data_IF_748201586474
#
_entry.id   IF_748201586474
#
_cell.length_a   1.000
_cell.length_b   1.000
_cell.length_c   1.000
_cell.angle_alpha   90.00
_cell.angle_beta   90.00
_cell.angle_gamma   90.00
#
_symmetry.space_group_name_H-M   'P 1'
#
loop_
_entity.id
_entity.type
_entity.pdbx_description
1 polymer ?
#
# COMPACT_ATOMS: atom_id res chain seq x y z
N UNK A 1 10.15 -20.67 -6.56
CA UNK A 1 9.02 -20.01 -6.68
C UNK A 1 8.62 -18.29 -6.82
N UNK A 2 8.44 -18.04 -7.44
CA UNK A 2 9.54 -16.62 -8.04
C UNK A 2 7.74 -15.52 -7.09
N UNK A 3 6.59 -16.16 -6.79
CA UNK A 3 5.78 -15.92 -6.14
C UNK A 3 5.84 -15.61 -4.37
N UNK A 4 5.80 -14.90 -3.56
CA UNK A 4 5.61 -14.64 -2.10
C UNK A 4 4.15 -15.27 -1.28
N UNK A 5 3.91 -16.68 -0.69
CA UNK A 5 3.06 -16.88 -0.42
C UNK A 5 2.21 -18.01 -1.22
N UNK A 6 3.11 -18.48 -2.35
CA UNK A 6 2.46 -19.66 -2.89
C UNK A 6 2.73 -21.11 -2.15
N UNK A 7 1.64 -22.03 -1.77
CA UNK A 7 1.79 -22.81 -0.93
C UNK A 7 2.09 -24.23 -2.02
N UNK A 8 3.10 -25.18 -1.21
CA UNK A 8 3.64 -26.12 -1.96
C UNK A 8 2.71 -27.40 -2.52
N UNK A 9 1.35 -26.88 -2.48
CA UNK A 9 0.36 -27.98 -3.06
C UNK A 9 0.24 -26.68 -4.38
N UNK A 10 0.04 -25.14 -4.50
CA UNK A 10 0.15 -25.11 -5.70
C UNK A 10 1.16 -24.80 -6.25
N UNK A 11 2.67 -24.61 -6.04
CA UNK A 11 3.79 -24.71 -6.57
C UNK A 11 3.75 -25.87 -7.24
N UNK A 12 3.54 -27.50 -6.61
CA UNK A 12 3.39 -28.66 -7.87
C UNK A 12 2.46 -28.86 -8.92
N UNK A 13 1.79 -27.47 -9.37
CA UNK A 13 0.96 -27.76 -10.13
C UNK A 13 1.58 -26.61 -11.44
N UNK A 14 3.01 -26.24 -10.63
CA UNK A 14 4.11 -26.13 -12.18
C UNK A 14 4.90 -27.00 -12.62
N UNK A 15 5.24 -27.18 -14.37
CA UNK A 15 5.57 -28.85 -14.84
C UNK A 15 7.12 -28.96 -14.34
N UNK A 16 7.87 -27.94 -14.25
CA UNK A 16 8.99 -27.82 -13.67
C UNK A 16 9.62 -28.32 -12.35
N UNK A 17 8.43 -27.96 -11.68
CA UNK A 17 8.31 -28.45 -9.76
C UNK A 17 7.88 -29.54 -9.75
N UNK A 18 6.95 -30.17 -10.42
CA UNK A 18 6.30 -30.88 -10.70
C UNK A 18 7.57 -32.21 -10.94
N UNK A 19 8.11 -31.96 -12.26
CA UNK A 19 9.15 -32.80 -13.23
C UNK A 19 10.15 -33.41 -11.74
N UNK A 20 10.59 -31.93 -11.10
CA UNK A 20 11.77 -32.24 -10.23
C UNK A 20 11.68 -33.17 -9.25
N UNK A 21 10.11 -33.30 -8.41
CA UNK A 21 9.56 -33.53 -7.50
C UNK A 21 9.32 -34.93 -7.78
N UNK A 22 9.27 -35.44 -9.08
CA UNK A 22 8.83 -36.87 -9.42
C UNK A 22 9.71 -37.68 -10.07
N UNK A 23 10.92 -37.00 -10.04
CA UNK A 23 12.66 -37.61 -10.85
C UNK A 23 12.98 -38.49 -10.17
N UNK A 24 12.94 -38.14 -8.61
CA UNK A 24 13.52 -39.61 -7.62
C UNK A 24 12.75 -39.77 -6.53
N UNK A 25 12.75 -40.76 -5.79
CA UNK A 25 12.52 -41.41 -4.61
C UNK A 25 12.33 -40.38 -3.95
N UNK A 26 13.54 -39.55 -3.54
CA UNK A 26 14.28 -39.02 -2.31
C UNK A 26 13.35 -37.32 -2.79
N UNK A 27 13.66 -37.28 -3.60
CA UNK A 27 12.67 -35.81 -4.09
C UNK A 27 11.37 -35.83 -3.55
N UNK A 28 10.44 -37.27 -3.86
CA UNK A 28 9.02 -37.11 -3.89
C UNK A 28 9.17 -37.32 -1.46
N UNK A 29 10.21 -38.18 -1.15
CA UNK A 29 10.31 -38.44 0.32
C UNK A 29 10.46 -36.56 0.87
N UNK A 30 11.28 -35.86 0.39
CA UNK A 30 11.48 -34.59 1.04
C UNK A 30 9.95 -34.05 0.63
N UNK A 31 9.51 -33.72 -0.50
CA UNK A 31 8.34 -33.09 -0.35
C UNK A 31 7.34 -33.44 0.43
N UNK A 32 6.89 -35.06 0.33
CA UNK A 32 5.69 -35.44 1.31
C UNK A 32 6.27 -35.09 3.22
N UNK A 33 7.64 -34.61 3.30
CA UNK A 33 8.19 -34.45 4.73
C UNK A 33 7.69 -32.67 4.55
N UNK A 34 8.13 -31.98 3.65
CA UNK A 34 7.87 -30.67 3.46
C UNK A 34 6.34 -30.18 3.67
N UNK A 35 5.59 -30.98 3.06
CA UNK A 35 4.36 -31.03 2.74
C UNK A 35 3.48 -30.83 4.39
N UNK A 36 3.87 -31.96 5.11
CA UNK A 36 3.65 -31.86 7.41
C UNK A 36 4.35 -30.82 7.69
N UNK A 37 4.92 -29.92 7.20
CA UNK A 37 5.51 -28.81 7.75
C UNK A 37 5.24 -27.60 7.31
N UNK A 38 4.45 -27.24 6.41
CA UNK A 38 4.26 -25.85 5.85
C UNK A 38 3.22 -25.63 6.34
N UNK A 39 3.00 -24.61 7.21
CA UNK A 39 1.97 -23.86 8.17
C UNK A 39 2.55 -24.27 9.79
N UNK A 40 3.68 -24.80 9.95
CA UNK A 40 3.83 -24.66 11.18
C UNK A 40 4.80 -23.57 11.85
N UNK A 41 4.30 -23.27 12.64
CA UNK A 41 5.03 -21.96 13.46
C UNK A 41 6.54 -22.56 14.06
N UNK A 42 7.58 -22.10 13.42
CA UNK A 42 9.03 -22.11 13.72
C UNK A 42 9.61 -21.20 14.89
N UNK A 43 9.44 -20.20 15.27
CA UNK A 43 10.12 -19.42 15.84
C UNK A 43 8.95 -18.31 16.42
N UNK A 44 9.08 -17.54 17.60
CA UNK A 44 8.02 -16.42 17.78
C UNK A 44 8.88 -15.70 17.13
N UNK A 45 8.88 -14.84 16.42
CA UNK A 45 8.71 -12.68 15.59
C UNK A 45 8.57 -12.04 16.37
N UNK A 46 8.99 -10.85 17.04
CA UNK A 46 8.51 -9.63 17.61
C UNK A 46 8.42 -9.01 16.17
N UNK A 47 7.15 -8.43 16.00
CA UNK A 47 6.49 -7.31 14.77
C UNK A 47 7.05 -6.25 15.19
N UNK A 48 8.01 -5.90 14.26
CA UNK A 48 9.03 -4.57 14.48
C UNK A 48 8.75 -3.34 14.41
N UNK A 49 6.98 -3.15 14.11
CA UNK A 49 6.20 -2.02 14.39
C UNK A 49 5.23 -2.17 15.73
N UNK A 50 4.84 -3.09 15.99
CA UNK A 50 3.52 -3.70 16.77
C UNK A 50 3.38 -3.13 18.28
N UNK A 51 3.03 -1.89 18.44
CA UNK A 51 2.70 -1.62 20.08
C UNK A 51 1.86 -1.57 20.69
N UNK A 52 1.67 -2.58 22.09
CA UNK A 52 0.18 -2.80 22.32
C UNK A 52 -0.24 -2.07 23.78
N UNK A 53 -1.11 -1.47 24.29
CA UNK A 53 -1.63 -0.29 24.82
C UNK A 53 -2.28 -0.84 26.04
N UNK A 54 -2.35 -1.51 27.44
CA UNK A 54 -3.21 -1.93 27.89
C UNK A 54 -3.89 -0.70 29.21
N UNK A 55 -5.37 -0.73 29.54
CA UNK A 55 -5.64 0.19 30.21
C UNK A 55 -4.72 0.06 31.97
N UNK A 56 -4.60 -1.20 31.77
CA UNK A 56 -3.67 -1.68 33.88
C UNK A 56 -2.72 -2.61 32.92
N UNK A 57 -2.47 -3.32 34.03
CA UNK A 57 -1.32 -4.36 33.84
C UNK A 57 -1.34 -5.04 32.21
N UNK A 58 0.07 -5.93 31.50
CA UNK A 58 -0.52 -6.41 30.07
C UNK A 58 -0.71 -7.71 30.39
N UNK A 59 -0.58 -8.20 31.59
CA UNK A 59 -1.08 -9.58 32.23
C UNK A 59 -2.54 -9.71 32.47
N UNK A 60 -2.93 -8.66 32.57
CA UNK A 60 -4.42 -8.42 33.03
C UNK A 60 -5.12 -9.09 31.80
N UNK A 61 -4.53 -9.14 30.15
CA UNK A 61 -5.27 -9.24 29.11
C UNK A 61 -4.76 -10.36 28.87
N UNK A 62 -3.47 -10.13 28.60
CA UNK A 62 -2.25 -11.71 27.52
C UNK A 62 -0.57 -11.87 28.31
N UNK A 63 -0.81 -12.86 28.32
CA UNK A 63 0.39 -13.65 28.96
C UNK A 63 1.61 -12.85 27.73
N UNK A 64 2.92 -12.56 28.55
CA UNK A 64 4.25 -12.20 27.72
C UNK A 64 4.93 -12.79 27.58
N UNK A 65 5.97 -12.66 26.60
CA UNK A 65 7.15 -13.38 26.79
C UNK A 65 8.23 -12.51 26.71
N UNK A 66 9.24 -12.82 27.00
CA UNK A 66 11.02 -11.87 26.83
C UNK A 66 12.15 -12.79 26.42
N UNK A 67 11.96 -11.86 25.43
CA UNK A 67 13.51 -12.67 24.43
C UNK A 67 14.16 -12.02 25.25
N UNK A 68 15.23 -12.89 25.40
CA UNK A 68 16.31 -12.67 26.80
C UNK A 68 17.98 -12.03 25.39
N UNK A 69 17.72 -11.63 24.23
CA UNK A 69 18.80 -11.94 23.52
C UNK A 69 18.81 -10.34 23.17
N UNK A 70 17.39 -9.89 23.12
CA UNK A 70 17.12 -8.48 23.17
C UNK A 70 16.69 -7.42 23.99
N UNK A 71 16.40 -8.48 24.76
CA UNK A 71 15.78 -7.42 26.28
C UNK A 71 14.44 -7.41 25.65
N UNK A 72 13.40 -7.56 24.68
CA UNK A 72 12.36 -6.94 24.58
C UNK A 72 11.51 -7.92 25.20
N UNK A 73 10.18 -7.05 25.62
CA UNK A 73 8.55 -7.75 25.91
C UNK A 73 7.63 -7.86 24.86
N UNK A 74 7.24 -9.15 24.39
CA UNK A 74 6.00 -9.01 23.74
C UNK A 74 4.38 -10.03 24.36
N UNK A 75 3.31 -9.55 23.50
CA UNK A 75 2.42 -10.16 24.02
C UNK A 75 2.89 -11.69 23.08
N UNK A 76 2.21 -12.73 23.45
CA UNK A 76 2.08 -14.46 23.13
C UNK A 76 1.32 -14.14 22.23
N UNK A 77 -0.39 -13.04 22.45
CA UNK A 77 -0.70 -13.37 21.45
C UNK A 77 -0.76 -12.87 20.11
N UNK A 78 -1.54 -13.06 18.79
CA UNK A 78 -0.22 -12.30 17.85
C UNK A 78 -1.96 -11.53 17.52
N UNK A 79 -1.76 -10.60 16.17
CA UNK A 79 -2.38 -9.64 15.84
C UNK A 79 -3.94 -9.51 16.41
N UNK A 80 -4.00 -10.76 15.69
CA UNK A 80 -5.98 -11.07 15.97
C UNK A 80 -6.19 -11.36 16.95
N UNK A 81 -5.75 -12.03 17.87
CA UNK A 81 -5.94 -12.43 19.40
C UNK A 81 -5.62 -10.92 20.35
N UNK A 82 -4.89 -10.49 19.86
CA UNK A 82 -4.93 -8.77 20.70
C UNK A 82 -5.94 -7.68 20.32
N UNK A 83 -6.33 -7.95 19.08
CA UNK A 83 -7.05 -7.11 19.62
C UNK A 83 -8.69 -7.58 19.83
N UNK A 84 -8.78 -9.28 19.34
CA UNK A 84 -10.11 -9.47 20.32
C UNK A 84 -10.24 -9.46 21.71
N UNK A 85 -9.11 -9.39 22.23
CA UNK A 85 -8.66 -9.48 23.86
C UNK A 85 -8.80 -8.00 24.39
N UNK A 86 -9.72 -7.13 23.15
CA UNK A 86 -9.87 -5.45 23.47
C UNK A 86 -8.61 -4.61 24.07
N UNK A 87 -7.52 -5.25 23.48
CA UNK A 87 -6.34 -4.26 23.52
C UNK A 87 -5.94 -3.51 22.21
N UNK A 88 -5.54 -2.23 22.30
CA UNK A 88 -5.51 -1.06 21.38
C UNK A 88 -3.82 -1.39 20.81
N UNK A 89 -3.73 -1.53 19.79
CA UNK A 89 -2.68 -1.84 18.72
C UNK A 89 -2.16 -0.29 18.32
N UNK A 90 -0.84 -0.06 18.38
CA UNK A 90 -0.55 1.03 17.20
C UNK A 90 0.63 0.28 16.25
N UNK A 91 0.78 0.12 14.93
CA UNK A 91 2.05 0.40 14.06
C UNK A 91 2.65 1.45 14.24
N UNK A 92 4.13 1.25 14.35
CA UNK A 92 4.69 2.41 14.27
C UNK A 92 5.88 2.40 13.04
N UNK A 93 5.33 2.29 12.14
CA UNK A 93 5.93 2.23 10.71
C UNK A 93 7.17 3.25 10.49
N UNK A 94 8.49 2.79 10.42
CA UNK A 94 9.45 2.96 10.16
C UNK A 94 9.57 3.68 8.82
N UNK A 95 9.08 4.71 8.18
CA UNK A 95 9.12 4.80 6.99
C UNK A 95 10.18 5.78 6.78
N UNK A 96 11.35 5.50 6.48
CA UNK A 96 12.53 6.63 5.60
C UNK A 96 12.09 8.06 5.32
N UNK A 97 11.20 7.94 4.31
CA UNK A 97 10.71 9.29 4.10
C UNK A 97 10.20 10.35 4.61
N UNK A 98 9.86 9.93 5.91
CA UNK A 98 9.44 11.25 6.72
C UNK A 98 10.40 12.05 7.33
N UNK A 99 12.03 10.48 7.47
CA UNK A 99 13.19 11.45 8.03
C UNK A 99 13.64 11.83 7.05
N UNK A 100 13.54 11.86 5.23
CA UNK A 100 13.91 12.92 4.52
C UNK A 100 13.37 13.90 4.35
N UNK A 101 12.32 14.33 4.30
CA UNK A 101 11.64 14.87 4.53
C UNK A 101 11.86 16.23 5.47
N UNK A 102 11.82 15.63 6.46
CA UNK A 102 12.34 16.31 7.98
C UNK A 102 13.46 16.79 7.63
N UNK A 103 14.54 16.47 7.93
CA UNK A 103 16.29 16.48 7.57
C UNK A 103 16.14 17.59 6.28
N UNK A 104 15.45 17.32 5.54
CA UNK A 104 15.59 18.45 3.90
C UNK A 104 14.88 19.51 4.60
N UNK A 105 13.83 19.43 4.71
CA UNK A 105 12.99 21.05 5.77
C UNK A 105 14.06 21.53 6.69
N UNK A 106 14.42 21.31 7.67
CA UNK A 106 15.47 21.55 8.61
C UNK A 106 16.77 22.02 7.78
N UNK A 107 17.16 21.64 6.91
CA UNK A 107 18.58 22.22 6.16
C UNK A 107 18.23 23.34 5.18
N UNK A 108 17.28 23.25 4.70
CA UNK A 108 16.51 24.59 4.21
C UNK A 108 16.50 25.75 4.79
N UNK A 109 15.84 25.43 6.19
CA UNK A 109 14.83 26.52 6.83
C UNK A 109 16.62 26.95 7.62
N UNK A 110 17.72 26.08 8.01
CA UNK A 110 19.00 26.27 8.57
C UNK A 110 19.40 27.52 7.60
N UNK A 111 18.76 27.82 6.57
CA UNK A 111 19.60 28.86 5.63
C UNK A 111 18.68 30.07 4.63
N UNK A 112 17.72 29.80 5.45
CA UNK A 112 16.42 30.35 5.37
C UNK A 112 16.07 32.25 6.66
N UNK A 113 15.94 33.31 6.57
CA UNK A 113 15.48 34.09 7.06
C UNK A 113 14.02 33.73 7.46
N UNK A 114 13.31 34.58 8.86
CA UNK A 114 12.32 33.74 9.37
C UNK A 114 10.89 33.75 8.70
N UNK A 115 11.48 35.04 7.62
CA UNK A 115 9.91 35.29 6.64
C UNK A 115 10.14 34.69 5.77
N UNK A 116 11.08 33.91 5.01
CA UNK A 116 10.77 32.69 4.28
C UNK A 116 10.85 30.78 4.52
N UNK A 117 10.75 31.21 6.12
CA UNK A 117 10.50 29.47 6.77
C UNK A 117 9.54 28.49 6.18
N UNK A 118 10.21 27.86 5.60
CA UNK A 118 8.72 26.60 4.76
C UNK A 118 8.20 25.64 6.02
N UNK A 119 6.85 25.83 6.07
CA UNK A 119 6.56 25.12 7.18
C UNK A 119 5.88 23.55 5.64
N UNK A 120 6.09 22.66 6.04
CA UNK A 120 5.60 21.51 5.25
C UNK A 120 3.90 20.91 5.25
N UNK A 121 3.78 21.13 5.95
CA UNK A 121 2.01 21.42 6.14
C UNK A 121 1.39 21.97 5.33
N UNK A 122 1.85 23.33 5.07
CA UNK A 122 1.27 24.67 4.17
C UNK A 122 1.92 24.40 2.92
N UNK A 123 2.33 23.48 2.16
CA UNK A 123 2.94 23.57 1.13
C UNK A 123 1.42 23.67 0.19
N UNK A 124 1.76 24.43 -0.98
CA UNK A 124 0.54 24.32 -2.37
C UNK A 124 0.50 23.00 -2.84
N UNK A 125 -0.64 22.75 -2.98
CA UNK A 125 -0.49 21.45 -3.91
C UNK A 125 -0.36 21.65 -5.58
N UNK A 126 -0.53 22.81 -5.76
CA UNK A 126 -0.74 23.59 -7.15
C UNK A 126 0.55 24.13 -7.78
N UNK A 127 2.03 23.34 -7.49
CA UNK A 127 2.92 24.36 -7.62
C UNK A 127 3.50 23.85 -8.78
N UNK A 128 3.16 24.38 -10.20
CA UNK A 128 3.56 24.41 -11.55
C UNK A 128 5.05 23.55 -11.77
N UNK A 129 6.02 24.32 -11.01
CA UNK A 129 7.19 23.84 -11.14
C UNK A 129 6.96 21.73 -10.60
N UNK A 130 7.01 21.78 -9.31
CA UNK A 130 6.57 20.66 -8.91
C UNK A 130 5.84 19.43 -9.61
N UNK A 131 4.57 20.20 -10.96
CA UNK A 131 3.92 19.27 -11.96
C UNK A 131 5.14 19.70 -12.79
N UNK A 132 5.63 20.16 -13.63
CA UNK A 132 6.60 20.19 -14.62
C UNK A 132 7.48 18.69 -14.00
N UNK A 133 7.90 18.92 -12.94
CA UNK A 133 8.91 17.71 -13.22
C UNK A 133 8.51 16.41 -13.16
N UNK A 134 7.24 16.23 -12.49
CA UNK A 134 6.84 15.03 -12.81
C UNK A 134 6.02 14.61 -14.21
N UNK A 135 5.32 15.34 -14.92
CA UNK A 135 5.51 15.24 -16.51
C UNK A 135 6.52 14.75 -17.29
N UNK A 136 7.71 15.33 -17.17
CA UNK A 136 9.16 14.45 -17.64
C UNK A 136 9.44 13.93 -16.64
N UNK A 137 8.58 13.10 -15.87
CA UNK A 137 9.10 11.60 -14.97
C UNK A 137 10.70 11.71 -14.59
N UNK A 138 10.96 12.72 -13.78
CA UNK A 138 12.05 13.06 -13.38
C UNK A 138 11.98 12.55 -11.74
N UNK A 139 11.25 11.32 -11.73
CA UNK A 139 10.68 10.71 -10.44
C UNK A 139 11.70 10.39 -9.29
N UNK A 140 12.96 10.02 -10.02
CA UNK A 140 14.30 9.44 -9.00
C UNK A 140 13.62 9.69 -6.87
N UNK A 141 14.02 9.27 -6.39
CA UNK A 141 13.83 10.08 -5.01
C UNK A 141 12.39 10.36 -4.51
N UNK A 142 11.85 10.49 -5.27
CA UNK A 142 10.06 10.82 -5.18
C UNK A 142 9.31 9.80 -4.90
N UNK A 143 8.57 9.45 -3.64
CA UNK A 143 8.35 8.40 -2.82
C UNK A 143 6.98 7.96 -4.10
N UNK A 144 6.69 6.81 -3.69
CA UNK A 144 6.09 6.10 -5.05
C UNK A 144 5.63 6.12 -6.24
N UNK A 145 6.44 7.20 -6.45
CA UNK A 145 6.42 7.31 -8.01
C UNK A 145 8.02 6.56 -8.31
N UNK A 146 8.94 6.22 -8.24
CA UNK A 146 9.78 5.57 -8.90
C UNK A 146 10.11 4.77 -9.60
N UNK A 147 8.84 3.93 -9.73
CA UNK A 147 9.48 2.47 -10.31
C UNK A 147 8.91 2.98 -12.15
N UNK A 148 9.70 1.89 -13.06
CA UNK A 148 10.16 2.32 -14.17
C UNK A 148 8.56 2.22 -14.76
N UNK A 149 7.97 1.34 -15.15
CA UNK A 149 6.46 1.31 -15.28
C UNK A 149 5.15 2.41 -14.65
N UNK A 150 5.54 3.10 -13.58
CA UNK A 150 4.92 4.18 -12.99
C UNK A 150 5.23 5.40 -14.08
N UNK A 151 6.92 5.73 -14.10
CA UNK A 151 7.47 6.71 -14.80
C UNK A 151 6.37 6.70 -16.33
N UNK A 152 6.53 5.82 -16.58
CA UNK A 152 5.91 6.07 -17.94
C UNK A 152 4.86 6.19 -18.72
N UNK A 153 3.81 5.84 -17.52
CA UNK A 153 2.97 6.15 -16.67
C UNK A 153 2.39 7.72 -16.72
N UNK A 154 3.28 8.32 -16.04
CA UNK A 154 3.15 10.04 -15.74
C UNK A 154 3.61 10.85 -16.57
N UNK A 155 4.20 9.74 -18.00
CA UNK A 155 5.02 10.89 -19.14
C UNK A 155 3.54 11.19 -19.88
N UNK A 156 2.80 9.59 -19.96
CA UNK A 156 1.66 9.66 -20.79
C UNK A 156 0.35 10.52 -20.27
N UNK A 157 0.18 10.62 -19.20
CA UNK A 157 -0.44 11.02 -17.79
C UNK A 157 -0.66 12.25 -18.27
N UNK A 158 0.78 13.64 -17.85
CA UNK A 158 1.08 14.79 -17.80
C UNK A 158 0.73 15.01 -17.18
N UNK A 159 0.45 14.40 -15.81
CA UNK A 159 -0.46 15.25 -14.75
C UNK A 159 0.05 16.41 -14.36
N UNK A 160 -0.89 17.34 -14.26
CA UNK A 160 -1.45 18.80 -13.60
C UNK A 160 -1.99 19.56 -12.57
N UNK A 161 -2.55 18.29 -11.62
CA UNK A 161 -3.91 18.17 -10.56
C UNK A 161 -2.70 17.52 -9.74
N UNK A 162 -3.63 17.83 -7.80
CA UNK A 162 -3.00 16.37 -7.23
C UNK A 162 -3.61 15.65 -7.42
N UNK A 163 -4.90 15.29 -7.55
CA UNK A 163 -5.60 14.69 -7.84
C UNK A 163 -5.59 13.19 -9.09
N UNK A 164 -4.35 13.82 -10.61
CA UNK A 164 -3.70 12.97 -10.86
C UNK A 164 -3.13 12.00 -10.63
N UNK A 165 -2.20 12.22 -9.09
CA UNK A 165 -1.20 11.87 -8.80
C UNK A 165 -1.80 10.88 -7.64
N UNK A 166 -2.71 11.06 -7.00
CA UNK A 166 -3.74 10.14 -6.51
C UNK A 166 -4.43 9.19 -6.98
N UNK A 167 -5.10 9.25 -8.30
CA UNK A 167 -5.84 8.76 -9.20
C UNK A 167 -4.76 7.25 -9.68
N UNK A 168 -3.52 7.92 -10.07
CA UNK A 168 -2.05 7.20 -10.85
C UNK A 168 -1.43 6.07 -9.40
N UNK A 169 -1.88 6.67 -8.50
CA UNK A 169 -1.56 5.60 -7.33
C UNK A 169 -1.82 4.85 -7.19
N UNK A 170 -4.22 5.17 -7.50
CA UNK A 170 -5.18 3.99 -6.77
C UNK A 170 -4.82 3.05 -8.18
N UNK A 171 -4.52 3.16 -9.35
CA UNK A 171 -4.90 3.04 -10.58
C UNK A 171 -3.21 1.81 -10.96
N UNK A 172 -2.20 2.49 -10.29
CA UNK A 172 -0.80 1.39 -10.82
C UNK A 172 -1.09 0.19 -9.51
N UNK A 173 -2.10 -0.66 -9.18
CA UNK A 173 -2.39 -1.68 -8.16
C UNK A 173 -2.32 -2.75 -9.03
N UNK A 174 -2.25 -4.26 -9.42
CA UNK A 174 -2.42 -5.25 -9.38
C UNK A 174 -4.35 -5.08 -9.39
N UNK A 175 -4.28 -5.70 -10.76
CA UNK A 175 -5.94 -5.91 -10.70
C UNK A 175 -6.69 -4.30 -11.46
N UNK A 176 -6.24 -2.92 -10.70
CA UNK A 176 -6.84 -2.08 -11.29
C UNK A 176 -6.10 -1.39 -12.72
N UNK A 177 -4.84 -1.87 -12.59
CA UNK A 177 -3.60 -1.32 -13.89
C UNK A 177 -4.38 -1.52 -15.15
N UNK A 178 -5.57 -2.32 -15.32
CA UNK A 178 -6.43 -2.43 -16.83
C UNK A 178 -7.06 -1.46 -17.44
N UNK A 179 -7.06 -0.59 -16.13
CA UNK A 179 -7.81 0.86 -16.64
C UNK A 179 -6.95 2.14 -16.95
N UNK A 180 -5.23 1.95 -16.31
CA UNK A 180 -4.57 3.02 -16.55
C UNK A 180 -4.52 3.30 -18.02
N UNK A 181 -5.24 3.02 -19.10
CA UNK A 181 -4.70 3.36 -20.41
C UNK A 181 -5.99 4.12 -20.58
N UNK A 182 -7.26 3.27 -20.17
CA UNK A 182 -8.88 4.05 -20.19
C UNK A 182 -8.71 5.79 -19.59
N UNK A 183 -8.01 5.38 -18.19
CA UNK A 183 -8.00 6.69 -17.91
C UNK A 183 -7.11 7.78 -18.68
N UNK A 184 -6.04 7.62 -19.02
CA UNK A 184 -5.54 8.56 -19.67
C UNK A 184 -6.29 9.19 -21.07
N UNK A 185 -6.77 8.45 -21.52
CA UNK A 185 -7.35 8.72 -22.91
C UNK A 185 -8.53 9.32 -22.37
N UNK A 186 -9.33 9.31 -21.87
CA UNK A 186 -10.29 9.76 -21.35
C UNK A 186 -10.08 11.58 -20.81
N UNK A 187 -8.95 11.47 -19.78
CA UNK A 187 -8.21 12.85 -19.48
C UNK A 187 -8.27 13.60 -20.58
N UNK A 188 -7.40 12.79 -21.28
CA UNK A 188 -7.22 13.58 -22.74
C UNK A 188 -8.25 13.75 -23.95
N UNK A 189 -9.21 13.32 -23.83
CA UNK A 189 -10.44 13.75 -24.75
C UNK A 189 -10.07 12.97 -25.65
N UNK A 190 -9.81 11.41 -25.75
CA UNK A 190 -9.16 10.73 -26.85
C UNK A 190 -10.15 9.61 -26.59
N UNK A 191 -10.41 9.71 -25.52
CA UNK A 191 -12.11 8.59 -25.39
C UNK A 191 -12.97 9.05 -25.03
N UNK A 192 -14.66 8.91 -25.12
CA UNK A 192 -15.64 10.04 -24.65
C UNK A 192 -15.86 9.24 -23.02
N UNK A 193 -16.43 9.93 -22.26
CA UNK A 193 -16.89 10.08 -20.92
C UNK A 193 -18.00 9.60 -20.93
N UNK A 194 -18.34 8.73 -20.56
CA UNK A 194 -19.90 8.11 -20.13
C UNK A 194 -19.93 7.96 -18.79
N UNK A 195 -21.27 8.32 -17.91
CA UNK A 195 -21.19 8.48 -16.62
C UNK A 195 -22.62 7.74 -16.34
N UNK A 196 -24.05 7.14 -17.45
CA UNK A 196 -24.61 6.84 -17.28
C UNK A 196 -25.98 8.08 -16.82
N UNK A 197 -25.57 8.50 -15.79
CA UNK A 197 -27.06 9.42 -15.19
C UNK A 197 -25.70 10.71 -14.07
N UNK A 198 -26.22 11.81 -13.64
CA UNK A 198 -25.77 13.04 -13.54
C UNK A 198 -25.53 12.87 -12.34
N UNK A 199 -25.90 11.77 -11.36
CA UNK A 199 -25.20 10.87 -10.16
C UNK A 199 -23.94 11.26 -10.13
N UNK A 200 -24.05 9.76 -10.94
CA UNK A 200 -22.86 9.00 -11.53
C UNK A 200 -21.49 10.12 -11.57
N UNK A 201 -21.78 11.27 -12.86
CA UNK A 201 -20.88 12.21 -12.86
C UNK A 201 -20.75 12.71 -11.97
N UNK A 202 -20.90 13.47 -10.81
CA UNK A 202 -20.66 14.25 -9.65
C UNK A 202 -20.17 13.24 -9.03
N UNK A 203 -19.84 11.69 -9.13
CA UNK A 203 -19.12 11.12 -8.03
C UNK A 203 -18.01 10.69 -8.70
N UNK A 204 -17.82 10.67 -10.04
CA UNK A 204 -17.00 10.17 -11.38
C UNK A 204 -16.28 10.92 -11.95
N UNK A 205 -16.87 12.38 -11.99
CA UNK A 205 -15.71 13.46 -12.52
C UNK A 205 -15.25 13.26 -12.85
N UNK A 206 -14.20 13.54 -11.34
CA UNK A 206 -12.28 13.37 -10.77
C UNK A 206 -11.76 12.19 -11.51
N UNK A 207 -12.70 10.93 -11.78
CA UNK A 207 -11.90 9.92 -12.61
C UNK A 207 -12.52 9.37 -13.82
N UNK A 208 -13.05 10.33 -14.13
CA UNK A 208 -13.26 10.28 -15.83
C UNK A 208 -14.15 9.16 -15.87
N UNK A 209 -15.34 9.00 -15.00
CA UNK A 209 -16.21 8.00 -15.30
C UNK A 209 -15.42 6.57 -14.89
N UNK A 210 -14.27 6.57 -14.22
CA UNK A 210 -13.53 5.01 -13.80
C UNK A 210 -14.12 5.12 -12.60
N UNK A 211 -14.54 4.37 -11.99
CA UNK A 211 -14.37 3.90 -10.22
C UNK A 211 -13.09 3.62 -9.61
N UNK A 212 -12.65 4.33 -9.12
CA UNK A 212 -11.26 3.91 -8.88
C UNK A 212 -10.87 3.77 -7.65
N UNK A 213 -12.19 4.18 -6.71
CA UNK A 213 -12.09 4.56 -4.90
C UNK A 213 -13.34 3.56 -4.23
N UNK A 214 -12.78 3.04 -3.05
CA UNK A 214 -13.99 2.42 -2.46
C UNK A 214 -15.39 3.40 -2.02
N UNK A 215 -14.92 4.65 -1.97
CA UNK A 215 -15.56 5.99 -1.69
C UNK A 215 -16.61 6.24 -2.61
N UNK A 216 -16.53 6.26 -3.82
CA UNK A 216 -16.84 5.88 -4.92
C UNK A 216 -17.89 5.18 -4.85
N UNK A 217 -17.58 3.80 -5.10
CA UNK A 217 -18.01 2.99 -4.41
C UNK A 217 -19.13 2.65 -3.39
N UNK A 218 -19.00 3.28 -2.50
CA UNK A 218 -20.25 3.46 -1.30
C UNK A 218 -20.49 4.54 -1.80
N UNK A 219 -20.22 6.09 -2.21
CA UNK A 219 -21.15 6.89 -2.12
C UNK A 219 -22.41 6.66 -3.49
N UNK A 220 -22.25 5.73 -4.31
CA UNK A 220 -23.05 5.01 -5.79
C UNK A 220 -24.07 4.41 -4.92
N UNK A 221 -23.90 3.45 -4.19
CA UNK A 221 -24.44 2.75 -3.02
C UNK A 221 -25.88 3.88 -2.23
N UNK A 222 -25.13 4.34 -1.94
CA UNK A 222 -25.92 5.76 -0.95
C UNK A 222 -26.49 6.33 -2.08
N UNK A 223 -26.16 6.73 -2.87
CA UNK A 223 -27.78 8.28 -3.87
C UNK A 223 -27.87 6.98 -4.99
N UNK A 224 -27.78 6.13 -5.34
CA UNK A 224 -28.98 5.52 -6.14
C UNK A 224 -29.86 4.11 -5.50
N UNK A 225 -29.29 3.94 -4.17
CA UNK A 225 -30.12 2.92 -3.68
C UNK A 225 -30.54 3.57 -1.95
N UNK A 226 -30.56 4.48 -1.34
CA UNK A 226 -30.63 4.77 -0.30
C UNK A 226 -30.09 4.33 0.91
N UNK A 227 -28.79 3.22 0.85
CA UNK A 227 -27.81 3.13 1.57
C UNK A 227 -27.12 4.10 2.66
N UNK A 228 -27.19 3.78 3.98
CA UNK A 228 -26.42 4.32 4.98
C UNK A 228 -24.77 4.45 4.65
N UNK A 229 -23.96 5.26 4.99
CA UNK A 229 -22.27 4.79 4.57
C UNK A 229 -21.81 3.98 5.84
N UNK A 230 -22.60 2.87 6.99
CA UNK A 230 -21.67 2.31 7.91
C UNK A 230 -22.81 1.38 7.64
#
# INVERSE_FOLDING_TARGET
PEIPGISLKQAYKEKEFKELIDSSNESREVFDMALKLEGLSRSVGTHAAGVVIAPTALTDFTPLIVDSERGTVATQFDMGDVESAGLVKFDFLGLKTLTVINETVKRINLKLDNEQYINIDNLPLNDEKTFQLLQKAKTAGIFQLESRGMREYLKQLVPNTFEDIVNMNALYRPGAMKFVDSYIKKKHGREEVTYGNDILKKILNNTYGIIVYQEQVMQIAQELSGFTLG
#
